data_IF_317549733587
#
_entry.id   IF_317549733587
#
_cell.length_a   1.000
_cell.length_b   1.000
_cell.length_c   1.000
_cell.angle_alpha   90.00
_cell.angle_beta   90.00
_cell.angle_gamma   90.00
#
_symmetry.space_group_name_H-M   'P 1'
#
loop_
_entity.id
_entity.type
_entity.pdbx_description
1 polymer ?
#
# COMPACT_ATOMS: atom_id res chain seq x y z
N UNK A 1 -6.27 -9.06 28.92
CA UNK A 1 -6.91 -9.91 28.11
C UNK A 1 -8.22 -9.24 27.60
N UNK A 2 -9.50 -8.92 27.73
CA UNK A 2 -10.41 -8.44 26.86
C UNK A 2 -9.80 -6.95 26.53
N UNK A 3 -9.27 -6.18 26.83
CA UNK A 3 -8.65 -4.66 25.97
C UNK A 3 -7.76 -5.44 25.21
N UNK A 4 -6.99 -6.28 25.71
CA UNK A 4 -5.56 -6.57 24.53
C UNK A 4 -6.04 -7.44 23.13
N UNK A 5 -7.30 -8.11 23.37
CA UNK A 5 -7.99 -8.82 21.93
C UNK A 5 -8.48 -7.32 21.60
N UNK A 6 -9.35 -6.76 22.16
CA UNK A 6 -10.26 -5.42 21.68
C UNK A 6 -8.60 -4.73 20.66
N UNK A 7 -7.64 -4.06 21.22
CA UNK A 7 -6.64 -3.10 20.86
C UNK A 7 -5.74 -4.71 19.26
N UNK A 8 -5.80 -5.75 20.03
CA UNK A 8 -4.88 -6.68 18.47
C UNK A 8 -6.17 -6.74 17.67
N UNK A 9 -7.31 -7.02 17.71
CA UNK A 9 -8.70 -6.60 16.40
C UNK A 9 -8.72 -5.07 15.82
N UNK A 10 -8.29 -4.27 16.52
CA UNK A 10 -8.20 -2.97 15.84
C UNK A 10 -7.12 -2.86 15.51
N UNK A 11 -5.56 -3.19 15.69
CA UNK A 11 -4.85 -2.99 14.69
C UNK A 11 -4.45 -3.76 13.39
N UNK A 12 -5.04 -5.34 13.21
CA UNK A 12 -5.51 -5.94 12.44
C UNK A 12 -6.52 -5.16 11.38
N UNK A 13 -7.69 -4.47 12.16
CA UNK A 13 -8.56 -3.77 11.30
C UNK A 13 -7.94 -2.73 10.31
N UNK A 14 -6.77 -1.87 11.27
CA UNK A 14 -6.43 -0.99 10.85
C UNK A 14 -5.43 -0.64 9.51
N UNK A 15 -4.72 -2.18 9.73
CA UNK A 15 -3.85 -2.38 8.49
C UNK A 15 -4.62 -2.79 7.57
N UNK A 16 -5.76 -3.86 7.62
CA UNK A 16 -6.31 -4.19 6.51
C UNK A 16 -7.01 -2.74 5.72
N UNK A 17 -7.77 -1.66 6.26
CA UNK A 17 -7.90 -0.62 5.76
C UNK A 17 -6.84 0.25 4.98
N UNK A 18 -5.69 0.01 5.57
CA UNK A 18 -4.37 0.64 5.12
C UNK A 18 -4.07 -0.24 3.71
N UNK A 19 -3.70 -1.09 3.86
CA UNK A 19 -3.61 -2.04 2.98
C UNK A 19 -4.74 -1.87 1.55
N UNK A 20 -5.99 -1.77 1.95
CA UNK A 20 -7.03 -1.64 1.21
C UNK A 20 -7.03 -0.21 0.54
N UNK A 21 -6.40 0.93 1.14
CA UNK A 21 -6.17 2.06 0.27
C UNK A 21 -4.70 2.13 -0.30
N UNK A 22 -3.82 1.67 -0.27
CA UNK A 22 -3.16 1.63 -1.29
C UNK A 22 -3.47 0.83 -2.56
N UNK A 23 -4.06 -0.27 -2.31
CA UNK A 23 -4.58 -0.69 -3.36
C UNK A 23 -5.22 -0.07 -4.19
N UNK A 24 -6.18 0.59 -3.88
CA UNK A 24 -6.60 1.68 -4.23
C UNK A 24 -5.96 2.98 -5.07
N UNK A 25 -5.32 3.43 -4.42
CA UNK A 25 -4.12 4.14 -5.02
C UNK A 25 -3.24 3.54 -6.23
N UNK A 26 -3.15 2.34 -6.46
CA UNK A 26 -2.51 1.71 -7.90
C UNK A 26 -3.78 1.90 -8.67
N UNK A 27 -5.11 1.70 -8.27
CA UNK A 27 -6.13 1.82 -9.53
C UNK A 27 -6.27 2.66 -9.70
N UNK A 28 -5.70 2.36 -11.64
CA UNK A 28 -6.23 4.01 -12.75
C UNK A 28 -7.65 4.69 -12.32
N UNK A 29 -7.60 5.68 -12.07
CA UNK A 29 -9.03 6.18 -11.77
C UNK A 29 -9.16 7.47 -12.75
N UNK A 30 -8.37 7.27 -13.71
CA UNK A 30 -8.20 8.13 -14.80
C UNK A 30 -7.45 9.79 -14.63
N UNK A 31 -7.48 9.97 -13.39
CA UNK A 31 -6.22 11.18 -12.89
C UNK A 31 -5.30 10.61 -13.06
N UNK A 32 -4.08 11.29 -13.71
CA UNK A 32 -3.08 10.71 -13.49
C UNK A 32 -2.11 10.95 -12.23
N UNK A 33 -2.24 9.73 -11.12
CA UNK A 33 -1.30 9.98 -10.04
C UNK A 33 0.18 9.82 -10.18
N UNK A 34 0.87 9.81 -9.57
CA UNK A 34 2.42 10.01 -9.18
C UNK A 34 2.72 8.44 -9.04
N UNK A 35 2.22 8.08 -7.82
CA UNK A 35 1.66 6.72 -7.68
C UNK A 35 1.81 5.55 -8.59
N UNK A 36 1.36 5.75 -10.44
CA UNK A 36 1.72 5.27 -11.52
C UNK A 36 2.99 4.88 -11.97
N UNK A 37 3.79 5.79 -11.21
CA UNK A 37 5.26 5.28 -12.08
C UNK A 37 6.20 4.55 -10.74
N UNK A 38 5.63 4.66 -9.66
CA UNK A 38 6.22 3.25 -8.91
C UNK A 38 5.99 2.10 -9.05
N UNK A 39 5.44 1.41 -9.96
CA UNK A 39 5.81 0.30 -10.71
C UNK A 39 6.86 0.23 -11.71
N UNK A 40 7.07 1.26 -12.21
CA UNK A 40 7.99 1.45 -13.50
C UNK A 40 9.87 1.13 -12.94
N UNK A 41 10.02 0.04 -13.16
CA UNK A 41 11.00 -0.78 -12.29
C UNK A 41 12.24 -0.39 -13.15
N UNK A 42 12.83 0.96 -13.35
CA UNK A 42 14.06 0.82 -14.55
C UNK A 42 15.23 0.59 -14.16
N UNK A 43 16.03 -0.63 -15.14
CA UNK A 43 17.37 -1.23 -15.31
C UNK A 43 18.62 0.05 -14.83
N UNK A 44 18.91 0.94 -13.80
CA UNK A 44 19.74 1.52 -13.60
C UNK A 44 21.18 0.59 -13.59
N UNK A 45 22.01 0.40 -14.62
CA UNK A 45 23.22 0.33 -14.35
C UNK A 45 22.93 -0.73 -14.06
N UNK A 46 22.29 -1.80 -14.28
CA UNK A 46 22.01 -3.57 -13.79
C UNK A 46 21.77 -3.96 -12.61
N UNK A 47 21.13 -2.87 -11.79
CA UNK A 47 21.04 -2.66 -10.69
C UNK A 47 19.26 -2.59 -10.19
N UNK A 48 17.92 -3.51 -10.40
CA UNK A 48 16.78 -3.02 -10.31
C UNK A 48 16.41 -2.53 -8.99
N UNK A 49 16.36 -0.88 -9.35
CA UNK A 49 15.98 0.42 -8.42
C UNK A 49 14.48 0.19 -8.53
N UNK A 50 13.70 0.16 -7.33
CA UNK A 50 12.39 0.58 -7.42
C UNK A 50 12.04 1.99 -7.63
#
# INVERSE_FOLDING_TARGET
>A
MLDEINQETSQRMQKSIDAFSSNLRKIRTGRATPDILDSVQIDYYGNETP
#
